data_IF_670046080740
#
_entry.id   IF_670046080740
#
_cell.length_a   1.000
_cell.length_b   1.000
_cell.length_c   1.000
_cell.angle_alpha   90.00
_cell.angle_beta   90.00
_cell.angle_gamma   90.00
#
_symmetry.space_group_name_H-M   'P 1'
#
loop_
_entity.id
_entity.type
_entity.pdbx_description
1 polymer ?
#
# COMPACT_ATOMS: atom_id res chain seq x y z
N UNK A 1 -4.08 -12.66 17.80
CA UNK A 1 -3.71 -12.99 18.88
C UNK A 1 -2.77 -13.05 18.82
N UNK A 2 -1.50 -12.30 19.62
CA UNK A 2 -0.37 -12.54 19.40
C UNK A 2 -0.13 -13.97 20.52
N UNK A 3 1.46 -14.43 20.07
CA UNK A 3 1.65 -15.65 20.21
C UNK A 3 2.53 -15.43 21.73
N UNK A 4 1.60 -16.34 22.37
CA UNK A 4 2.06 -16.69 23.87
C UNK A 4 3.29 -17.75 23.43
N UNK A 5 4.83 -17.60 24.24
CA UNK A 5 5.78 -18.55 23.64
C UNK A 5 5.89 -18.73 24.78
N UNK A 6 6.13 -20.27 25.12
CA UNK A 6 6.41 -21.05 26.30
C UNK A 6 7.74 -22.10 26.57
N UNK A 7 8.61 -22.12 25.30
CA UNK A 7 9.43 -23.00 25.60
C UNK A 7 11.03 -22.53 25.17
N UNK A 8 11.82 -22.51 25.75
CA UNK A 8 13.37 -22.51 25.33
C UNK A 8 14.15 -23.23 24.48
N UNK A 9 14.83 -22.76 23.84
CA UNK A 9 15.23 -21.24 23.06
C UNK A 9 13.83 -20.52 22.51
N UNK A 10 13.34 -19.37 22.80
CA UNK A 10 12.12 -19.14 22.29
C UNK A 10 12.53 -18.15 21.18
N UNK A 11 12.98 -18.70 20.21
CA UNK A 11 13.83 -17.98 19.09
C UNK A 11 12.14 -18.08 18.03
N UNK A 12 12.15 -16.77 17.27
CA UNK A 12 11.59 -16.54 15.69
C UNK A 12 12.15 -16.87 14.77
N UNK A 13 11.97 -17.91 14.06
CA UNK A 13 12.36 -18.24 12.74
C UNK A 13 11.66 -17.37 11.80
N UNK A 14 12.45 -16.95 10.22
CA UNK A 14 11.84 -16.65 9.41
C UNK A 14 11.51 -18.05 8.45
N UNK A 15 9.95 -17.67 8.01
CA UNK A 15 9.20 -18.68 7.39
C UNK A 15 9.49 -19.11 5.92
N UNK A 16 9.74 -17.67 5.11
CA UNK A 16 10.72 -17.79 4.58
C UNK A 16 12.69 -17.97 3.96
N UNK A 17 12.91 -18.29 2.91
CA UNK A 17 14.59 -18.39 3.03
C UNK A 17 15.03 -17.32 1.96
N UNK A 18 16.07 -17.19 2.26
CA UNK A 18 16.91 -16.41 1.20
C UNK A 18 16.89 -16.75 -0.40
N UNK A 19 17.42 -16.11 -1.51
CA UNK A 19 17.15 -16.55 -2.91
C UNK A 19 15.71 -17.46 -3.53
N UNK A 20 14.40 -17.25 -2.04
CA UNK A 20 13.30 -17.84 -2.98
C UNK A 20 13.03 -16.97 -4.40
N UNK A 21 12.42 -17.92 -5.10
CA UNK A 21 12.05 -16.88 -6.26
C UNK A 21 9.99 -16.67 -5.44
N UNK A 22 10.09 -15.48 -6.47
CA UNK A 22 8.97 -14.96 -6.31
C UNK A 22 8.14 -14.35 -7.13
N UNK A 23 6.89 -14.61 -7.21
CA UNK A 23 5.75 -13.70 -8.25
C UNK A 23 4.77 -12.93 -7.36
N UNK A 24 4.67 -11.66 -7.29
CA UNK A 24 4.04 -10.58 -7.13
C UNK A 24 2.53 -9.88 -8.29
N UNK A 25 1.84 -10.22 -7.85
CA UNK A 25 0.49 -9.61 -8.93
C UNK A 25 0.12 -8.24 -8.08
N UNK A 26 -0.27 -7.43 -8.74
CA UNK A 26 -1.39 -5.87 -8.25
C UNK A 26 -2.36 -5.71 -8.49
N UNK A 27 -3.55 -5.69 -7.99
CA UNK A 27 -5.26 -5.36 -8.15
C UNK A 27 -5.67 -4.12 -7.99
N UNK A 28 -5.92 -3.30 -8.86
CA UNK A 28 -7.34 -2.54 -8.44
C UNK A 28 -8.15 -2.72 -7.58
N UNK A 29 -9.34 -2.78 -6.43
CA UNK A 29 -10.20 -2.41 -6.42
C UNK A 29 -11.13 -1.37 -5.59
N UNK A 30 -12.30 -1.41 -5.62
CA UNK A 30 -13.04 -0.51 -4.41
C UNK A 30 -13.01 -0.78 -3.28
N UNK A 31 -12.68 -2.12 -2.85
CA UNK A 31 -12.74 -2.86 -1.37
C UNK A 31 -11.34 -2.28 -0.48
N UNK A 32 -11.98 -2.66 0.51
CA UNK A 32 -10.26 -2.30 1.56
C UNK A 32 -10.05 -4.02 1.68
N UNK A 33 -10.64 -4.98 1.38
CA UNK A 33 -10.85 -6.64 2.14
C UNK A 33 -10.89 -7.03 0.64
N UNK A 34 -9.87 -8.17 0.66
CA UNK A 34 -10.32 -9.19 -0.51
C UNK A 34 -11.36 -9.84 -0.51
N UNK A 35 -12.26 -10.00 -1.31
CA UNK A 35 -13.54 -11.19 -0.90
C UNK A 35 -13.20 -12.17 -1.55
N UNK A 36 -13.26 -13.35 -0.48
CA UNK A 36 -13.18 -14.92 -0.82
C UNK A 36 -13.80 -15.55 -1.40
N UNK A 37 -15.53 -14.46 -1.49
CA UNK A 37 -16.65 -15.66 -1.89
C UNK A 37 -16.87 -15.26 -3.16
N UNK A 38 -16.27 -14.21 -3.94
CA UNK A 38 -16.32 -14.50 -5.30
C UNK A 38 -15.45 -15.19 -6.39
N UNK A 39 -15.22 -15.54 -7.52
CA UNK A 39 -13.68 -15.52 -7.80
C UNK A 39 -12.42 -14.70 -7.72
N UNK A 40 -11.78 -15.09 -7.39
CA UNK A 40 -10.31 -14.43 -7.21
C UNK A 40 -10.65 -13.48 -8.52
N UNK A 41 -9.94 -12.40 -8.22
CA UNK A 41 -9.90 -11.45 -9.49
C UNK A 41 -10.92 -10.97 -10.13
N UNK A 42 -12.48 -11.56 -10.12
CA UNK A 42 -13.74 -10.73 -10.75
C UNK A 42 -14.17 -9.66 -10.09
N UNK A 43 -13.74 -8.93 -9.03
CA UNK A 43 -13.87 -7.43 -8.63
C UNK A 43 -12.93 -6.62 -8.52
N UNK A 44 -11.62 -6.99 -9.16
CA UNK A 44 -10.78 -6.33 -9.18
C UNK A 44 -10.20 -6.41 -10.77
N UNK A 45 -9.15 -5.47 -10.81
CA UNK A 45 -8.57 -5.05 -12.14
C UNK A 45 -6.69 -5.31 -12.03
N UNK A 46 -6.33 -6.56 -12.52
CA UNK A 46 -5.08 -6.41 -12.86
C UNK A 46 -4.64 -5.34 -13.27
N UNK A 47 -2.89 -4.95 -12.65
CA UNK A 47 -2.84 -3.77 -13.19
C UNK A 47 -1.21 -3.80 -13.36
N UNK A 48 -0.42 -4.96 -12.43
CA UNK A 48 0.93 -5.03 -12.72
C UNK A 48 1.27 -6.15 -12.06
N UNK A 49 2.29 -6.88 -13.04
CA UNK A 49 2.90 -8.27 -11.88
C UNK A 49 4.48 -8.31 -12.63
N UNK A 50 4.75 -8.83 -11.50
CA UNK A 50 6.34 -9.01 -11.29
C UNK A 50 6.65 -10.08 -11.27
N UNK A 51 7.55 -10.88 -12.35
CA UNK A 51 7.90 -12.21 -12.28
C UNK A 51 9.25 -12.77 -12.12
N UNK A 52 9.55 -13.70 -11.51
CA UNK A 52 10.80 -14.03 -11.68
C UNK A 52 11.92 -12.77 -10.89
N UNK A 53 11.21 -12.40 -9.80
CA UNK A 53 11.82 -11.98 -8.34
C UNK A 53 12.54 -13.19 -7.49
N UNK A 54 13.73 -12.40 -7.09
CA UNK A 54 14.18 -13.38 -5.31
C UNK A 54 14.27 -12.56 -4.61
N UNK A 55 14.03 -13.64 -3.45
CA UNK A 55 13.69 -12.86 -1.90
C UNK A 55 15.15 -13.16 -1.46
N UNK A 56 16.22 -11.42 -1.89
CA UNK A 56 17.39 -11.04 -1.70
C UNK A 56 17.61 -9.79 -1.92
N UNK A 57 18.87 -9.37 -1.49
CA UNK A 57 19.03 -7.66 -1.74
C UNK A 57 19.04 -7.35 -3.00
N UNK A 58 19.15 -8.02 -3.96
CA UNK A 58 19.90 -8.06 -5.60
C UNK A 58 19.36 -6.78 -6.11
N UNK A 59 19.58 -6.02 -6.73
CA UNK A 59 19.28 -4.81 -7.53
C UNK A 59 18.41 -5.25 -9.04
N UNK A 60 18.74 -5.94 -9.29
CA UNK A 60 17.39 -6.99 -10.29
C UNK A 60 16.20 -7.04 -9.84
N UNK A 61 15.91 -7.16 -8.54
CA UNK A 61 14.76 -7.35 -7.63
C UNK A 61 14.16 -5.82 -7.47
N UNK A 62 14.92 -4.73 -8.05
CA UNK A 62 13.86 -3.36 -7.86
C UNK A 62 13.20 -3.19 -9.62
N UNK A 63 12.26 -2.88 -9.24
CA UNK A 63 10.95 -2.88 -10.72
C UNK A 63 10.12 -1.66 -10.26
N UNK A 64 10.06 -0.97 -11.35
CA UNK A 64 8.20 -0.01 -11.49
C UNK A 64 7.74 -0.39 -13.07
N UNK A 65 6.58 0.00 -12.54
CA UNK A 65 5.42 -0.26 -13.57
C UNK A 65 4.60 1.20 -13.18
N UNK A 66 5.05 2.59 -15.00
CA UNK A 66 3.86 3.36 -15.12
C UNK A 66 2.78 2.88 -15.82
N UNK A 67 1.97 3.56 -14.91
CA UNK A 67 0.45 3.01 -15.24
C UNK A 67 -0.45 4.67 -16.06
N UNK A 68 -1.37 4.82 -16.82
CA UNK A 68 -2.26 5.78 -16.94
C UNK A 68 -3.07 5.25 -16.79
N UNK A 69 -4.21 5.25 -15.73
CA UNK A 69 -5.42 4.73 -15.32
C UNK A 69 -6.72 5.89 -15.87
N UNK A 70 -7.59 4.79 -16.84
CA UNK A 70 -8.13 5.80 -17.75
C UNK A 70 -9.69 4.94 -17.88
N UNK A 71 -10.66 5.45 -18.73
CA UNK A 71 -11.85 4.04 -18.66
C UNK A 71 -11.57 3.18 -19.88
N UNK A 72 -10.79 3.54 -21.15
CA UNK A 72 -10.08 2.77 -21.66
C UNK A 72 -9.21 2.12 -21.10
N UNK A 73 -8.22 2.27 -20.70
CA UNK A 73 -7.14 1.54 -20.34
C UNK A 73 -7.72 0.30 -19.16
N UNK A 74 -8.70 0.88 -18.17
CA UNK A 74 -9.24 0.06 -17.31
C UNK A 74 -9.85 -1.18 -18.01
N UNK A 75 -10.73 -0.72 -19.23
CA UNK A 75 -11.20 -1.63 -19.83
C UNK A 75 -10.18 -2.92 -20.70
N UNK A 76 -8.80 -2.26 -21.12
CA UNK A 76 -8.25 -3.21 -21.37
C UNK A 76 -7.58 -4.41 -20.65
N UNK A 77 -7.16 -3.51 -19.01
CA UNK A 77 -6.64 -4.57 -18.46
C UNK A 77 -7.62 -5.74 -18.23
N UNK A 78 -9.15 -5.07 -17.44
CA UNK A 78 -10.23 -5.86 -16.78
C UNK A 78 -10.45 -7.14 -17.58
N UNK A 79 -10.34 -8.28 -16.77
CA UNK A 79 -11.54 -9.31 -17.32
C UNK A 79 -12.87 -9.64 -17.90
N UNK A 80 -13.25 -8.67 -17.18
CA UNK A 80 -14.88 -8.09 -17.11
C UNK A 80 -14.80 -6.65 -17.09
N UNK A 81 -15.15 -6.44 -18.60
CA UNK A 81 -15.82 -4.81 -18.46
C UNK A 81 -16.64 -4.33 -17.48
N UNK A 82 -17.48 -4.80 -17.28
CA UNK A 82 -18.14 -4.78 -15.90
C UNK A 82 -17.77 -3.98 -14.42
N UNK A 83 -16.46 -5.18 -14.52
CA UNK A 83 -15.62 -4.31 -13.09
C UNK A 83 -14.87 -3.45 -13.30
N UNK A 84 -14.26 -3.09 -14.77
CA UNK A 84 -13.97 -1.79 -14.92
C UNK A 84 -14.51 -0.60 -14.84
N UNK A 85 -15.74 -0.76 -15.51
CA UNK A 85 -16.71 0.42 -15.08
C UNK A 85 -17.02 0.64 -13.69
N UNK A 86 -17.21 -0.72 -12.49
CA UNK A 86 -17.99 0.18 -11.24
C UNK A 86 -16.23 0.55 -10.63
N UNK A 87 -15.27 0.27 -11.10
CA UNK A 87 -13.84 0.69 -10.57
C UNK A 87 -13.80 2.29 -11.10
N UNK A 88 -14.40 2.69 -12.24
CA UNK A 88 -14.29 4.09 -12.99
C UNK A 88 -15.13 4.85 -12.29
N UNK A 89 -16.36 4.73 -12.28
CA UNK A 89 -17.51 4.95 -11.31
C UNK A 89 -17.34 4.99 -9.78
N UNK A 90 -16.26 4.03 -9.47
CA UNK A 90 -15.98 4.34 -8.09
C UNK A 90 -14.59 5.40 -7.63
N UNK A 91 -14.10 5.88 -9.05
CA UNK A 91 -13.25 6.85 -8.88
C UNK A 91 -13.91 8.21 -8.73
N UNK A 92 -14.96 8.23 -9.93
CA UNK A 92 -16.15 9.53 -10.22
C UNK A 92 -16.20 9.80 -9.01
N UNK A 93 -17.16 8.85 -8.48
CA UNK A 93 -17.95 9.27 -7.30
C UNK A 93 -17.24 9.64 -5.76
N UNK A 94 -15.63 9.79 -5.92
CA UNK A 94 -14.84 10.51 -4.87
C UNK A 94 -15.05 9.18 -3.76
N UNK A 95 -14.98 7.78 -4.26
CA UNK A 95 -15.25 6.59 -3.53
C UNK A 95 -13.56 5.96 -3.27
N UNK A 96 -12.86 5.48 -2.34
CA UNK A 96 -12.03 4.65 -2.08
C UNK A 96 -11.18 3.78 -3.12
N UNK A 97 -10.42 3.96 -3.24
CA UNK A 97 -9.83 3.02 -4.45
C UNK A 97 -8.23 2.03 -3.75
N UNK A 98 -8.54 0.81 -3.89
CA UNK A 98 -7.09 0.20 -3.02
C UNK A 98 -5.87 -0.48 -4.42
N UNK A 99 -4.86 -0.69 -3.59
CA UNK A 99 -4.19 -1.47 -4.51
C UNK A 99 -4.00 -2.56 -3.99
N UNK A 100 -4.22 -3.60 -3.97
CA UNK A 100 -4.05 -5.38 -3.45
C UNK A 100 -2.72 -5.69 -4.18
N UNK A 101 -2.03 -6.06 -3.09
CA UNK A 101 -0.50 -6.65 -3.31
C UNK A 101 -0.16 -7.91 -3.33
N UNK A 102 -0.38 -8.90 -3.77
CA UNK A 102 -0.71 -10.67 -3.62
C UNK A 102 1.06 -10.76 -3.83
N UNK A 103 2.27 -11.32 -2.55
CA UNK A 103 3.33 -11.87 -2.92
C UNK A 103 2.96 -13.78 -2.93
N UNK A 104 3.56 -14.13 -4.14
CA UNK A 104 3.90 -15.67 -3.84
C UNK A 104 4.96 -16.35 -4.34
N UNK A 105 5.04 -17.48 -3.50
CA UNK A 105 6.43 -18.43 -4.46
C UNK A 105 6.30 -18.62 -5.83
N UNK A 106 7.36 -18.81 -6.43
CA UNK A 106 7.23 -18.72 -7.93
C UNK A 106 6.43 -19.97 -8.28
N UNK A 107 5.48 -20.07 -9.15
CA UNK A 107 4.40 -21.08 -9.42
C UNK A 107 3.08 -20.88 -8.66
N UNK A 108 3.09 -20.47 -7.50
CA UNK A 108 1.95 -20.55 -6.67
C UNK A 108 0.58 -19.64 -7.02
N UNK A 109 -0.33 -19.41 -6.81
CA UNK A 109 -1.64 -18.88 -7.19
C UNK A 109 -1.59 -18.17 -5.61
N UNK A 110 -2.58 -16.66 -5.73
CA UNK A 110 -2.65 -16.25 -5.02
C UNK A 110 -4.50 -15.84 -4.45
N UNK A 111 -5.28 -17.35 -5.53
CA UNK A 111 -6.17 -17.48 -5.51
C UNK A 111 -6.18 -18.94 -4.42
N UNK A 112 -7.26 -18.57 -3.19
CA UNK A 112 -7.51 -19.79 -1.85
C UNK A 112 -8.40 -20.60 -2.71
N UNK A 113 -8.84 -20.74 -3.86
CA UNK A 113 -9.76 -21.56 -4.40
C UNK A 113 -8.68 -21.95 -5.53
N UNK A 114 -7.78 -22.08 -5.97
CA UNK A 114 -6.77 -22.77 -6.48
C UNK A 114 -6.19 -23.92 -6.04
N UNK A 115 -7.05 -24.02 -5.01
CA UNK A 115 -6.53 -25.93 -4.37
C UNK A 115 -5.08 -26.24 -3.75
N UNK A 116 -4.74 -27.20 -4.98
CA UNK A 116 -2.89 -27.49 -4.64
C UNK A 116 -2.25 -26.46 -5.09
N UNK A 117 -2.51 -25.31 -6.13
CA UNK A 117 -1.75 -24.08 -6.06
C UNK A 117 -1.88 -23.37 -5.26
N UNK A 118 -2.35 -23.44 -4.14
CA UNK A 118 -2.73 -22.21 -2.92
C UNK A 118 -2.06 -22.38 -1.74
N UNK A 119 -1.29 -22.09 -1.38
CA UNK A 119 -0.81 -22.02 -0.49
C UNK A 119 -0.44 -20.72 0.79
N UNK A 120 -1.71 -21.06 1.54
CA UNK A 120 -1.22 -19.58 2.49
C UNK A 120 -0.18 -19.17 3.21
N UNK A 121 1.06 -20.27 3.25
CA UNK A 121 2.38 -20.03 4.05
C UNK A 121 3.45 -19.29 2.74
N UNK A 122 2.76 -19.80 1.71
CA UNK A 122 4.02 -18.90 0.15
C UNK A 122 3.04 -18.08 0.27
N UNK A 123 1.66 -17.28 0.53
CA UNK A 123 1.12 -15.96 0.14
C UNK A 123 1.36 -14.88 0.85
N UNK A 124 1.64 -13.67 0.55
CA UNK A 124 1.48 -12.97 1.62
C UNK A 124 0.58 -11.81 0.64
N UNK A 125 -0.28 -11.41 1.61
CA UNK A 125 -1.58 -9.96 0.83
C UNK A 125 -1.60 -8.73 1.52
N UNK A 126 -1.62 -7.44 1.28
CA UNK A 126 -1.49 -6.76 1.68
C UNK A 126 -2.59 -5.38 0.70
N UNK A 127 -3.39 -4.33 0.96
CA UNK A 127 -3.77 -3.94 0.64
C UNK A 127 -3.45 -2.24 0.96
N UNK A 128 -3.31 -1.36 0.30
CA UNK A 128 -3.00 0.25 0.73
C UNK A 128 -4.02 1.11 -0.10
N UNK A 129 -4.76 2.01 0.32
CA UNK A 129 -5.49 3.14 -0.46
C UNK A 129 -5.12 3.94 -1.17
N UNK A 130 -5.18 4.35 -2.71
CA UNK A 130 -4.72 5.13 -3.77
C UNK A 130 -5.62 6.42 -3.41
N UNK A 131 -6.20 6.43 -2.63
CA UNK A 131 -7.28 7.51 -2.23
C UNK A 131 -6.87 8.74 -0.91
N UNK A 132 -6.63 9.83 -0.81
CA UNK A 132 -6.46 10.42 0.31
C UNK A 132 -7.38 11.21 0.37
N UNK A 133 -7.82 11.38 1.56
CA UNK A 133 -8.71 12.41 2.10
C UNK A 133 -8.24 13.49 2.91
N UNK A 134 -8.01 14.58 2.40
CA UNK A 134 -7.26 16.04 2.64
C UNK A 134 -7.97 17.69 2.86
N UNK A 135 -8.11 18.28 3.42
CA UNK A 135 -8.27 19.44 3.71
C UNK A 135 -7.63 20.01 2.15
N UNK A 136 -7.95 21.27 1.34
CA UNK A 136 -7.64 21.48 0.44
C UNK A 136 -6.92 22.60 0.77
N UNK A 137 -5.39 22.74 0.28
CA UNK A 137 -3.98 23.56 0.84
C UNK A 137 -4.28 25.21 0.39
N UNK A 138 -4.62 25.69 1.54
CA UNK A 138 -4.84 27.13 0.87
C UNK A 138 -3.57 28.35 0.57
N UNK A 139 -3.97 28.37 -1.06
CA UNK A 139 -2.92 29.57 -1.81
C UNK A 139 -2.88 30.65 -1.40
N UNK A 140 -3.97 30.97 -0.09
CA UNK A 140 -3.49 31.72 0.58
C UNK A 140 -2.51 32.46 1.22
N UNK A 141 -2.47 30.87 2.12
CA UNK A 141 -0.78 30.96 3.23
C UNK A 141 0.29 30.81 2.62
N UNK A 142 0.67 30.71 1.31
CA UNK A 142 1.72 30.29 0.58
C UNK A 142 2.49 31.94 0.08
N UNK A 143 1.54 32.78 0.15
CA UNK A 143 1.81 34.13 -0.24
C UNK A 143 2.52 34.94 0.85
N UNK A 144 2.19 34.33 2.22
CA UNK A 144 2.43 35.27 3.22
C UNK A 144 3.74 35.08 3.91
N UNK A 145 4.91 34.33 2.99
CA UNK A 145 5.89 34.66 3.54
C UNK A 145 6.84 35.68 3.05
N UNK A 146 6.38 36.24 1.65
CA UNK A 146 6.58 37.28 1.00
C UNK A 146 5.88 38.45 0.70
N UNK A 147 5.03 38.75 1.81
CA UNK A 147 4.49 40.18 1.61
C UNK A 147 4.70 40.53 3.01
N UNK A 148 5.19 42.08 2.47
CA UNK A 148 5.67 42.66 4.22
C UNK A 148 3.80 43.22 5.13
N UNK A 149 4.55 42.87 6.05
CA UNK A 149 3.28 42.76 7.02
C UNK A 149 2.16 44.17 6.82
N UNK A 150 0.95 43.56 6.45
CA UNK A 150 0.00 44.83 6.31
C UNK A 150 -1.13 43.74 6.72
N UNK A 151 -1.27 44.07 8.34
CA UNK A 151 -2.16 43.69 9.03
C UNK A 151 -3.61 44.12 8.30
N UNK A 152 -3.96 43.20 7.44
CA UNK A 152 -5.46 42.75 6.90
C UNK A 152 -5.90 41.87 7.80
N UNK A 153 -6.73 42.57 8.51
CA UNK A 153 -7.98 41.72 9.39
C UNK A 153 -9.18 40.79 8.31
N UNK A 154 -8.24 39.69 8.31
CA UNK A 154 -9.31 38.70 7.71
C UNK A 154 -10.26 37.99 8.21
N UNK A 155 -11.48 37.50 7.93
CA UNK A 155 -12.41 37.06 8.94
C UNK A 155 -11.60 35.91 9.27
N UNK A 156 -12.08 35.73 10.99
CA UNK A 156 -11.35 34.35 11.54
C UNK A 156 -11.66 33.12 10.64
N UNK A 157 -10.99 32.14 10.82
CA UNK A 157 -11.04 31.11 9.52
C UNK A 157 -11.76 30.19 10.29
N UNK A 158 -12.99 30.34 9.49
CA UNK A 158 -14.52 29.69 9.63
C UNK A 158 -13.82 28.00 9.81
N UNK A 159 -14.27 27.41 10.46
CA UNK A 159 -14.23 25.85 10.72
C UNK A 159 -14.09 25.37 9.78
N UNK A 160 -13.76 24.40 9.37
CA UNK A 160 -13.73 23.46 8.70
C UNK A 160 -13.27 23.71 7.19
N UNK A 161 -12.14 24.04 6.28
CA UNK A 161 -12.38 23.96 5.05
C UNK A 161 -12.57 22.17 4.37
N UNK A 162 -13.37 22.08 2.61
CA UNK A 162 -14.04 21.06 2.52
C UNK A 162 -13.21 20.12 2.68
N UNK A 163 -13.09 19.07 3.06
CA UNK A 163 -12.01 17.59 2.41
C UNK A 163 -12.36 17.25 1.28
N UNK A 164 -11.41 17.25 0.77
CA UNK A 164 -11.45 16.93 -0.80
C UNK A 164 -10.66 15.07 -1.07
N UNK A 165 -11.18 14.79 -2.09
CA UNK A 165 -9.81 13.29 -2.44
C UNK A 165 -9.00 13.36 -3.35
N UNK A 166 -7.92 13.00 -2.99
CA UNK A 166 -6.78 13.21 -3.53
C UNK A 166 -6.49 11.43 -3.67
N UNK A 167 -6.30 11.84 -5.30
CA UNK A 167 -5.30 10.54 -5.71
C UNK A 167 -3.80 10.12 -5.99
N UNK A 168 -3.53 9.60 -5.29
CA UNK A 168 -1.55 8.84 -5.17
C UNK A 168 -1.42 8.42 -6.24
N UNK A 169 -0.30 9.48 -7.15
CA UNK A 169 0.03 9.21 -8.38
C UNK A 169 1.41 7.92 -7.91
N UNK A 170 1.99 7.59 -7.02
CA UNK A 170 2.37 6.65 -7.14
C UNK A 170 2.40 5.65 -5.66
N UNK A 171 2.84 4.24 -6.02
CA UNK A 171 2.45 3.58 -4.74
C UNK A 171 4.09 2.41 -4.64
N UNK A 172 4.68 2.76 -3.54
CA UNK A 172 6.06 2.06 -3.85
C UNK A 172 5.78 0.95 -2.67
N UNK A 173 6.05 -0.36 -3.27
CA UNK A 173 5.68 -1.75 -2.30
C UNK A 173 7.48 -2.21 -2.20
N UNK A 174 7.14 -3.02 -0.95
CA UNK A 174 8.87 -3.12 -0.49
C UNK A 174 8.97 -4.77 0.32
N UNK A 175 9.68 -5.53 -0.18
CA UNK A 175 9.50 -6.60 0.92
C UNK A 175 10.55 -6.38 1.92
N UNK A 176 10.35 -6.80 2.96
CA UNK A 176 11.30 -7.29 3.61
C UNK A 176 11.75 -8.22 3.44
N UNK A 177 13.31 -8.00 3.21
CA UNK A 177 14.44 -8.93 3.26
C UNK A 177 15.26 -9.62 4.48
N UNK A 178 14.98 -9.69 4.90
CA UNK A 178 15.45 -10.11 6.61
C UNK A 178 15.36 -11.97 6.70
N UNK A 179 16.98 -12.61 7.08
CA UNK A 179 16.70 -14.07 7.25
C UNK A 179 17.02 -14.06 8.83
N UNK A 180 17.30 -13.31 9.68
CA UNK A 180 17.58 -13.39 11.16
C UNK A 180 16.81 -14.48 11.65
N UNK A 181 17.13 -15.08 12.54
CA UNK A 181 16.96 -15.82 13.61
C UNK A 181 16.45 -14.94 15.07
N UNK A 182 15.91 -14.69 15.46
CA UNK A 182 15.71 -13.39 16.71
C UNK A 182 15.50 -14.29 17.71
N UNK A 183 15.60 -13.96 18.55
CA UNK A 183 15.18 -14.16 20.16
C UNK A 183 13.73 -13.08 20.47
N UNK A 184 12.93 -14.04 20.91
CA UNK A 184 11.42 -13.18 20.93
C UNK A 184 11.95 -11.45 21.84
N UNK A 185 12.66 -11.65 22.57
CA UNK A 185 12.90 -10.49 23.81
C UNK A 185 13.69 -9.54 22.98
N UNK A 186 14.78 -9.95 21.94
CA UNK A 186 15.76 -8.50 21.52
C UNK A 186 14.75 -7.64 20.46
N UNK A 187 13.51 -8.26 19.71
CA UNK A 187 13.08 -7.44 18.86
C UNK A 187 12.01 -6.03 19.18
N UNK A 188 12.39 -4.82 18.58
CA UNK A 188 11.57 -4.07 18.89
C UNK A 188 10.22 -4.30 18.55
N UNK A 189 9.51 -3.34 19.92
CA UNK A 189 8.14 -3.43 19.96
C UNK A 189 7.19 -3.11 18.66
N UNK A 190 7.50 -2.49 17.78
CA UNK A 190 6.80 -1.84 16.69
C UNK A 190 7.09 -3.22 15.47
N UNK A 191 8.39 -3.16 15.51
CA UNK A 191 8.28 -4.94 14.64
C UNK A 191 7.62 -5.74 15.01
N UNK A 192 7.75 -6.07 16.11
CA UNK A 192 6.78 -6.73 17.03
C UNK A 192 5.42 -6.86 16.38
N UNK A 193 4.87 -5.76 16.67
CA UNK A 193 3.32 -5.09 16.13
C UNK A 193 2.86 -5.69 14.62
N UNK A 194 4.28 -5.28 14.30
CA UNK A 194 3.40 -5.39 12.29
C UNK A 194 4.09 -6.68 11.92
N UNK A 195 4.65 -7.84 12.58
CA UNK A 195 4.92 -9.17 11.96
C UNK A 195 3.84 -9.87 11.84
N UNK A 196 3.68 -11.07 10.97
CA UNK A 196 2.75 -12.05 10.90
C UNK A 196 3.03 -13.45 11.53
N UNK A 197 2.95 -13.63 12.21
CA UNK A 197 2.99 -14.77 13.01
C UNK A 197 1.88 -15.68 12.30
N UNK A 198 2.92 -17.05 12.28
CA UNK A 198 2.14 -18.70 11.81
C UNK A 198 2.80 -19.81 12.50
N UNK A 199 2.14 -20.45 13.34
CA UNK A 199 2.62 -21.62 14.04
C UNK A 199 2.61 -22.61 12.85
N UNK A 200 3.82 -23.15 12.78
CA UNK A 200 3.93 -24.44 11.75
C UNK A 200 3.62 -25.13 12.21
N UNK A 201 2.87 -26.19 10.60
CA UNK A 201 1.90 -27.35 11.19
C UNK A 201 2.68 -28.27 11.59
N UNK A 202 3.65 -28.98 11.53
CA UNK A 202 4.84 -30.13 12.19
C UNK A 202 5.40 -29.75 13.27
N UNK A 203 6.04 -28.77 13.83
CA UNK A 203 6.58 -28.81 14.93
C UNK A 203 5.85 -27.62 16.18
N UNK A 204 4.49 -27.16 15.49
CA UNK A 204 4.37 -26.22 16.79
C UNK A 204 4.96 -24.87 16.95
N UNK A 205 6.13 -24.57 16.34
CA UNK A 205 7.08 -23.21 16.68
C UNK A 205 6.53 -22.13 15.82
N UNK A 206 6.46 -20.92 16.27
CA UNK A 206 5.88 -19.71 15.84
C UNK A 206 7.26 -19.50 14.53
N UNK A 207 6.73 -18.63 13.62
CA UNK A 207 7.62 -18.22 12.64
C UNK A 207 7.10 -17.32 11.82
N UNK A 208 7.70 -16.35 11.41
CA UNK A 208 7.24 -15.17 10.74
C UNK A 208 7.13 -15.41 9.38
N UNK A 209 5.96 -14.56 8.46
CA UNK A 209 6.14 -14.23 7.11
C UNK A 209 7.36 -12.70 6.99
N UNK A 210 7.86 -12.91 5.99
CA UNK A 210 7.97 -11.41 5.42
C UNK A 210 7.09 -10.86 5.56
N UNK A 211 7.60 -9.12 6.17
CA UNK A 211 6.70 -8.35 6.23
C UNK A 211 6.59 -7.69 5.11
N UNK A 212 5.47 -7.35 4.06
CA UNK A 212 5.32 -6.40 3.35
C UNK A 212 5.34 -5.32 3.75
N UNK A 213 5.60 -4.34 3.00
CA UNK A 213 5.12 -2.64 3.12
C UNK A 213 4.84 -1.57 2.51
N UNK A 214 3.61 -1.11 2.15
CA UNK A 214 3.74 -0.20 0.94
C UNK A 214 3.95 1.24 1.54
N UNK A 215 4.26 2.22 1.10
CA UNK A 215 5.34 3.19 1.10
C UNK A 215 4.07 4.25 1.05
N UNK A 216 3.11 4.60 2.18
CA UNK A 216 2.21 6.10 2.06
C UNK A 216 3.23 7.26 2.40
N UNK A 217 4.24 6.72 2.73
CA UNK A 217 4.99 8.01 3.57
C UNK A 217 5.59 9.43 2.85
N UNK A 218 5.93 8.64 1.53
CA UNK A 218 6.93 9.24 0.95
C UNK A 218 6.13 10.74 -0.35
N UNK A 219 4.66 10.48 -0.04
CA UNK A 219 4.39 11.42 -1.32
C UNK A 219 4.12 12.65 -0.61
N UNK A 220 4.61 13.70 -0.78
CA UNK A 220 4.26 15.34 -0.51
C UNK A 220 2.67 15.73 -0.84
N UNK A 221 2.01 16.37 -0.21
CA UNK A 221 0.76 16.94 -0.69
C UNK A 221 0.66 17.57 -2.28
N UNK A 222 1.41 18.29 -2.75
CA UNK A 222 1.45 18.74 -4.16
C UNK A 222 1.53 17.35 -4.98
N UNK A 223 2.25 17.00 -4.62
CA UNK A 223 2.26 15.39 -5.71
C UNK A 223 1.08 14.91 -5.83
N UNK A 224 -0.12 14.88 -4.84
CA UNK A 224 -1.59 14.51 -4.91
C UNK A 224 -1.97 15.10 -6.10
N UNK A 225 -3.14 14.57 -6.59
CA UNK A 225 -3.59 14.69 -8.08
C UNK A 225 -5.41 14.95 -7.11
N UNK A 226 -5.73 15.90 -7.54
CA UNK A 226 -7.27 16.70 -6.93
C UNK A 226 -8.22 15.26 -7.87
N UNK A 227 -9.08 14.56 -7.16
CA UNK A 227 -10.12 13.74 -7.94
C UNK A 227 -11.54 14.30 -7.74
N UNK A 228 -12.18 15.29 -8.93
CA UNK A 228 -13.59 15.51 -8.92
C UNK A 228 -14.32 14.75 -9.46
N UNK A 229 -15.46 15.16 -9.08
CA UNK A 229 -17.17 14.36 -9.25
C UNK A 229 -17.48 14.41 -10.60
N UNK A 230 -16.46 15.19 -11.66
CA UNK A 230 -16.95 15.69 -13.46
C UNK A 230 -15.11 14.84 -13.90
N UNK A 231 -14.82 13.63 -13.48
CA UNK A 231 -13.34 13.37 -14.03
C UNK A 231 -14.00 13.19 -15.82
N UNK A 232 -15.40 13.90 -16.29
CA UNK A 232 -15.64 14.17 -17.58
C UNK A 232 -15.42 15.46 -18.37
N UNK A 233 -15.26 16.46 -17.34
CA UNK A 233 -15.40 17.93 -18.22
C UNK A 233 -13.80 17.94 -18.76
N UNK A 234 -13.89 17.08 -20.26
CA UNK A 234 -12.78 17.23 -20.93
C UNK A 234 -13.45 17.55 -22.31
N UNK A 235 -14.24 18.39 -23.13
CA UNK A 235 -14.58 18.35 -24.98
C UNK A 235 -13.50 17.77 -25.29
N UNK A 236 -12.37 17.34 -25.30
CA UNK A 236 -11.59 16.70 -26.32
C UNK A 236 -10.68 15.90 -25.89
N UNK A 237 -11.12 15.56 -24.75
CA UNK A 237 -9.39 14.67 -23.79
C UNK A 237 -9.95 13.85 -22.14
N UNK A 238 -10.02 12.08 -22.48
CA UNK A 238 -10.18 11.62 -21.82
C UNK A 238 -9.17 11.92 -20.53
N UNK A 239 -9.66 11.95 -19.17
CA UNK A 239 -8.79 12.54 -17.79
C UNK A 239 -8.21 10.72 -17.43
N UNK A 240 -6.61 11.33 -17.43
CA UNK A 240 -5.95 9.74 -17.15
C UNK A 240 -5.20 10.18 -15.91
N UNK A 241 -5.44 9.01 -14.34
CA UNK A 241 -4.85 9.20 -13.15
C UNK A 241 -3.44 8.52 -13.73
N UNK A 242 -2.21 8.89 -12.99
CA UNK A 242 -0.99 8.48 -13.54
C UNK A 242 -0.75 7.35 -12.27
N UNK A 243 -0.56 6.06 -12.18
CA UNK A 243 0.21 5.54 -11.11
C UNK A 243 1.24 4.70 -11.33
N UNK A 244 2.37 4.79 -10.82
CA UNK A 244 3.43 4.27 -10.56
C UNK A 244 3.92 3.36 -9.41
N UNK A 245 3.27 1.62 -9.79
CA UNK A 245 3.80 0.91 -8.68
C UNK A 245 5.26 0.56 -8.99
N UNK A 246 5.97 0.92 -7.74
CA UNK A 246 7.28 -0.24 -7.87
C UNK A 246 7.80 -1.02 -6.84
N UNK A 247 8.65 -1.84 -6.95
CA UNK A 247 8.53 -3.31 -6.20
C UNK A 247 10.11 -2.83 -5.50
N UNK A 248 10.30 -2.88 -4.90
CA UNK A 248 11.86 -3.22 -4.10
C UNK A 248 12.20 -3.97 -2.87
N UNK A 249 13.30 -4.62 -2.52
CA UNK A 249 13.77 -5.07 -1.32
C UNK A 249 13.73 -4.16 -0.10
N UNK A 250 13.82 -3.91 0.47
CA UNK A 250 13.92 -3.58 2.08
C UNK A 250 14.27 -4.60 3.28
N UNK A 251 15.50 -2.98 3.81
CA UNK A 251 16.24 -3.77 4.97
C UNK A 251 15.13 -3.73 5.99
N UNK A 252 15.82 -4.67 7.04
CA UNK A 252 15.20 -4.61 8.47
C UNK A 252 15.03 -3.49 9.20
N UNK A 253 16.25 -2.52 9.09
CA UNK A 253 17.01 -1.52 9.84
C UNK A 253 15.81 -0.03 9.39
N UNK A 254 15.82 -0.25 7.51
CA UNK A 254 15.48 0.90 7.36
C UNK A 254 13.56 1.05 7.85
N UNK A 255 12.95 -0.60 7.74
CA UNK A 255 11.58 -0.69 7.67
C UNK A 255 11.43 -0.66 9.25
N UNK A 256 12.28 -0.64 10.16
CA UNK A 256 12.18 -0.05 11.70
C UNK A 256 12.31 0.97 11.62
N UNK A 257 12.96 1.81 10.78
CA UNK A 257 13.04 3.37 10.69
C UNK A 257 11.30 3.97 9.90
N UNK A 258 10.80 3.44 8.96
CA UNK A 258 9.57 3.66 8.88
C UNK A 258 8.66 3.71 9.71
N UNK A 259 8.51 2.37 10.51
CA UNK A 259 7.30 2.37 11.69
C UNK A 259 7.35 3.21 12.52
N UNK A 260 9.33 3.80 12.81
CA UNK A 260 9.18 4.68 13.86
C UNK A 260 8.47 6.23 13.22
N UNK A 261 8.98 6.28 11.88
CA UNK A 261 8.43 7.88 11.43
C UNK A 261 6.83 7.78 11.58
N UNK A 262 6.15 6.73 11.11
CA UNK A 262 4.65 6.44 11.22
C UNK A 262 3.85 6.22 12.24
N UNK A 263 4.61 6.06 13.37
CA UNK A 263 4.01 6.40 14.36
C UNK A 263 4.19 7.78 15.09
N UNK A 264 4.92 8.39 14.72
CA UNK A 264 5.54 9.59 14.94
C UNK A 264 4.55 10.59 14.18
N UNK A 265 4.63 10.54 12.99
CA UNK A 265 3.28 11.17 12.08
C UNK A 265 1.95 11.47 12.87
N UNK A 266 1.14 9.56 12.74
CA UNK A 266 -0.08 9.74 13.30
C UNK A 266 0.12 9.36 14.71
N UNK A 267 0.91 10.17 15.87
CA UNK A 267 1.28 10.65 17.22
C UNK A 267 0.53 12.86 17.17
N UNK A 268 1.50 12.71 15.98
CA UNK A 268 1.60 14.26 15.81
C UNK A 268 -0.19 15.01 15.14
N UNK A 269 -0.60 13.96 14.06
CA UNK A 269 -2.05 14.09 13.76
C UNK A 269 -2.86 14.35 14.86
N UNK A 270 -2.92 13.34 15.80
CA UNK A 270 -3.59 12.58 16.78
C UNK A 270 -3.77 13.94 17.84
N UNK A 271 -2.17 14.78 18.14
CA UNK A 271 -2.13 15.80 18.99
C UNK A 271 -2.47 17.35 17.93
N UNK A 272 -2.99 17.12 16.94
CA UNK A 272 -3.59 18.15 16.42
C UNK A 272 -2.52 18.98 16.04
N UNK A 273 -1.41 18.82 15.47
CA UNK A 273 -0.58 19.51 14.95
C UNK A 273 -0.88 19.41 13.42
N UNK A 274 -0.86 20.17 12.30
CA UNK A 274 -1.20 20.31 11.12
C UNK A 274 0.37 19.32 10.49
N UNK A 275 0.45 18.29 10.18
CA UNK A 275 1.30 17.79 9.63
C UNK A 275 1.71 18.98 8.30
N UNK A 276 3.10 19.70 8.51
CA UNK A 276 3.72 20.51 7.91
C UNK A 276 4.12 19.46 6.33
N UNK A 277 3.56 18.63 5.99
CA UNK A 277 4.05 18.37 4.98
C UNK A 277 3.00 17.79 3.39
#
# INVERSE_FOLDING_TARGET
>A
MYPQFSSDPNTLDPLWGEHQPLDVACFLSPRPEWSTAKPFGADAVAVAAFQALTFDWEASNSRHLDLNISRQSLSELAEDPTTAAELWRALQSNSSVFLHVHVTHAGFSPDPKAGKRYDQYRTIHQASSLVKYAARPNAKNASLLLSPLETQHGPEPSSSEPVISYWKPAASVSLVTDFTRYPVEELPVLVYQNLKYVQHPLDRRWRYLPALYVDDLAQVQEQLVPLNASLDDGVDGELTLPLRVSWSPLSFARWQMQLTFAMAFSSQEQMGVPSSD
#
